data_IF_657980291425
#
_entry.id   IF_657980291425
#
_cell.length_a   1.000
_cell.length_b   1.000
_cell.length_c   1.000
_cell.angle_alpha   90.00
_cell.angle_beta   90.00
_cell.angle_gamma   90.00
#
_symmetry.space_group_name_H-M   'P 1'
#
loop_
_entity.id
_entity.type
_entity.pdbx_description
1 polymer ?
#
# COMPACT_ATOMS: atom_id res chain seq x y z
N UNK A 1 15.92 1.30 -7.87
CA UNK A 1 14.86 1.56 -8.98
C UNK A 1 14.19 0.21 -9.91
N UNK A 2 14.97 -0.80 -9.88
CA UNK A 2 15.02 -2.20 -10.57
C UNK A 2 14.12 -2.95 -9.20
N UNK A 3 14.11 -2.89 -8.05
CA UNK A 3 13.72 -3.22 -6.70
C UNK A 3 11.94 -2.77 -6.58
N UNK A 4 12.11 -2.00 -6.94
CA UNK A 4 10.26 -0.97 -6.70
C UNK A 4 9.67 -1.28 -8.32
N UNK A 5 10.28 -1.53 -9.12
CA UNK A 5 9.98 -2.07 -10.37
C UNK A 5 8.79 -3.24 -10.26
N UNK A 6 9.95 -4.23 -10.01
CA UNK A 6 8.96 -5.46 -9.24
C UNK A 6 8.26 -5.38 -8.57
N UNK A 7 8.24 -4.76 -7.57
CA UNK A 7 7.40 -5.63 -6.31
C UNK A 7 5.76 -4.22 -7.10
N UNK A 8 6.33 -3.07 -7.69
CA UNK A 8 4.57 -2.59 -8.31
C UNK A 8 4.06 -3.66 -8.93
N UNK A 9 4.79 -4.20 -9.80
CA UNK A 9 4.51 -5.14 -11.15
C UNK A 9 3.81 -6.51 -10.18
N UNK A 10 4.36 -6.82 -9.37
CA UNK A 10 4.36 -8.33 -8.63
C UNK A 10 3.11 -7.80 -7.77
N UNK A 11 2.80 -7.20 -7.26
CA UNK A 11 1.04 -6.61 -6.38
C UNK A 11 -0.40 -6.07 -7.99
N UNK A 12 0.10 -6.06 -8.85
CA UNK A 12 -0.76 -5.72 -9.59
C UNK A 12 -1.49 -7.37 -10.25
N UNK A 13 -0.49 -8.13 -10.19
CA UNK A 13 -0.57 -9.66 -10.70
C UNK A 13 -1.58 -10.00 -9.74
N UNK A 14 -0.95 -10.09 -8.09
CA UNK A 14 -1.21 -10.96 -7.67
C UNK A 14 -2.97 -10.57 -7.11
N UNK A 15 -3.32 -9.05 -6.92
CA UNK A 15 -4.47 -8.74 -7.11
C UNK A 15 -5.71 -9.04 -7.85
N UNK A 16 -4.82 -9.41 -9.31
CA UNK A 16 -5.59 -9.87 -10.43
C UNK A 16 -6.11 -11.21 -10.46
N UNK A 17 -5.30 -12.42 -9.78
CA UNK A 17 -5.13 -13.77 -9.40
C UNK A 17 -5.70 -14.31 -8.79
N UNK A 18 -5.87 -13.49 -7.71
CA UNK A 18 -6.53 -14.03 -6.29
C UNK A 18 -7.77 -14.78 -6.36
N UNK A 19 -7.93 -16.01 -6.16
CA UNK A 19 -8.93 -16.07 -5.89
C UNK A 19 -10.03 -15.49 -4.56
N UNK A 20 -11.34 -15.57 -5.22
CA UNK A 20 -12.26 -14.91 -4.19
C UNK A 20 -12.81 -15.70 -2.56
N UNK A 21 -12.55 -16.18 -2.53
CA UNK A 21 -12.62 -17.31 -1.77
C UNK A 21 -11.51 -17.35 -1.06
N UNK A 22 -10.25 -17.24 -1.40
CA UNK A 22 -8.96 -17.19 -0.48
C UNK A 22 -8.94 -16.90 1.01
N UNK A 23 -8.98 -17.38 1.57
CA UNK A 23 -8.58 -17.22 3.46
C UNK A 23 -7.25 -17.89 3.80
N UNK A 24 -6.64 -16.80 4.72
CA UNK A 24 -5.57 -17.10 5.30
C UNK A 24 -5.62 -18.62 6.38
N UNK A 25 -4.49 -19.19 7.20
CA UNK A 25 -4.70 -20.17 7.75
C UNK A 25 -2.88 -19.99 8.52
N UNK A 26 -2.87 -20.32 9.74
CA UNK A 26 -1.95 -20.66 10.44
C UNK A 26 -1.32 -21.83 9.69
N UNK A 27 0.29 -21.42 9.69
CA UNK A 27 1.48 -22.15 8.79
C UNK A 27 1.32 -22.12 8.11
N UNK A 28 0.65 -21.01 6.91
CA UNK A 28 1.13 -20.89 5.45
C UNK A 28 2.89 -20.04 5.47
N UNK A 29 3.36 -20.12 4.14
CA UNK A 29 5.04 -20.19 4.24
C UNK A 29 4.69 -19.33 3.05
N UNK A 30 5.37 -17.98 3.28
CA UNK A 30 5.76 -17.18 1.87
C UNK A 30 6.94 -17.10 1.53
N UNK A 31 7.96 -16.31 0.62
CA UNK A 31 9.25 -16.90 0.54
C UNK A 31 10.21 -16.20 1.32
N UNK A 32 9.42 -14.80 1.43
CA UNK A 32 9.99 -12.96 1.35
C UNK A 32 9.09 -12.31 2.01
N UNK A 33 9.05 -11.02 2.63
CA UNK A 33 8.42 -9.85 3.26
C UNK A 33 7.31 -9.38 1.61
N UNK A 34 8.19 -9.50 0.76
CA UNK A 34 6.79 -9.04 -0.27
C UNK A 34 6.05 -9.69 -0.56
N UNK A 35 6.55 -11.15 -0.88
CA UNK A 35 5.05 -12.06 -1.19
C UNK A 35 4.22 -11.99 -0.35
N UNK A 36 4.59 -12.30 0.82
CA UNK A 36 3.61 -12.21 2.19
C UNK A 36 3.00 -11.08 2.16
N UNK A 37 3.55 -10.03 2.24
CA UNK A 37 2.71 -8.82 1.94
C UNK A 37 1.99 -8.17 1.29
N UNK A 38 2.52 -8.69 -0.15
CA UNK A 38 1.32 -8.58 -0.99
C UNK A 38 0.50 -9.70 -1.62
N UNK A 39 0.55 -10.95 -0.76
CA UNK A 39 -0.71 -11.47 -0.74
C UNK A 39 -1.87 -11.06 0.02
N UNK A 40 -0.90 -10.81 1.21
CA UNK A 40 -2.01 -10.14 2.31
C UNK A 40 -2.84 -8.85 1.87
N UNK A 41 -2.08 -8.16 1.40
CA UNK A 41 -3.00 -6.75 0.75
C UNK A 41 -3.83 -7.03 -0.72
N UNK A 42 -3.71 -8.50 -1.46
CA UNK A 42 -4.67 -8.43 -2.27
C UNK A 42 -5.66 -8.94 -1.74
N UNK A 43 -5.41 -10.09 -0.35
CA UNK A 43 -6.77 -10.54 0.09
C UNK A 43 -7.82 -9.28 0.71
N UNK A 44 -6.71 -8.34 1.45
CA UNK A 44 -7.35 -7.21 1.73
C UNK A 44 -7.88 -6.31 1.41
N UNK A 45 -7.82 -5.78 -0.37
CA UNK A 45 -8.16 -5.12 -1.07
C UNK A 45 -9.91 -5.96 -1.65
N UNK A 46 -9.24 -7.49 -1.77
CA UNK A 46 -10.62 -8.12 -2.30
C UNK A 46 -11.42 -8.10 -1.36
N UNK A 47 -11.19 -8.17 0.30
CA UNK A 47 -12.83 -8.36 0.91
C UNK A 47 -12.76 -6.64 1.21
N UNK A 48 -12.18 -5.79 0.95
CA UNK A 48 -12.56 -4.00 1.33
C UNK A 48 -11.84 -3.55 1.84
N UNK A 49 -10.31 -3.88 2.53
CA UNK A 49 -9.95 -3.43 3.62
C UNK A 49 -8.79 -3.00 2.97
N UNK A 50 -8.09 -1.41 4.41
CA UNK A 50 -6.71 -1.54 3.71
C UNK A 50 -5.75 -1.91 4.85
N UNK A 51 -4.27 -1.90 4.72
CA UNK A 51 -3.38 -2.82 5.68
C UNK A 51 -2.62 -1.70 5.67
N UNK A 52 -1.90 -1.86 6.92
CA UNK A 52 -0.65 -1.15 7.45
C UNK A 52 0.46 -2.22 7.98
N UNK A 53 1.63 -2.30 7.92
CA UNK A 53 3.01 -2.74 8.45
C UNK A 53 3.30 -1.95 9.82
N UNK A 54 2.64 -2.93 10.49
CA UNK A 54 2.98 -2.80 12.22
C UNK A 54 4.31 -2.82 12.58
N UNK A 55 4.09 -3.80 13.88
CA UNK A 55 5.27 -4.44 14.36
C UNK A 55 6.27 -5.06 13.44
N UNK A 56 7.88 -4.60 13.42
CA UNK A 56 9.03 -5.19 13.15
C UNK A 56 9.86 -6.11 14.27
N UNK A 57 9.65 -7.32 14.52
CA UNK A 57 11.45 -7.58 15.60
C UNK A 57 12.04 -8.08 15.06
N UNK A 58 13.36 -7.89 15.45
CA UNK A 58 14.86 -8.21 14.87
C UNK A 58 15.72 -8.82 16.26
N UNK A 59 16.54 -9.65 15.65
CA UNK A 59 17.11 -10.55 16.48
C UNK A 59 18.54 -9.64 17.09
N UNK A 60 19.16 -9.92 17.55
CA UNK A 60 20.51 -9.40 18.04
C UNK A 60 21.75 -9.05 16.73
N UNK A 61 21.39 -9.86 15.92
CA UNK A 61 22.15 -9.83 14.07
C UNK A 61 21.49 -8.73 13.35
N UNK A 62 20.32 -8.34 13.55
CA UNK A 62 19.70 -7.45 12.87
C UNK A 62 18.88 -8.09 11.87
N UNK A 63 18.44 -9.30 11.85
CA UNK A 63 17.51 -10.55 10.97
C UNK A 63 15.98 -10.35 11.43
N UNK A 64 15.25 -10.08 10.90
CA UNK A 64 13.53 -10.20 11.31
C UNK A 64 13.29 -11.24 11.42
N UNK A 65 12.98 -11.61 12.79
CA UNK A 65 12.21 -12.44 13.92
C UNK A 65 10.54 -11.87 13.54
N UNK A 66 10.52 -11.82 13.93
CA UNK A 66 8.60 -11.01 13.33
C UNK A 66 7.84 -9.85 12.60
N UNK A 67 7.20 -10.22 12.26
CA UNK A 67 6.31 -9.10 11.23
C UNK A 67 4.43 -8.99 11.49
N UNK A 68 4.48 -8.16 11.65
CA UNK A 68 2.77 -7.74 11.68
C UNK A 68 2.33 -7.17 10.85
N UNK A 69 1.27 -7.50 9.68
CA UNK A 69 0.23 -6.35 9.11
C UNK A 69 -0.84 -6.46 9.87
N UNK A 70 -1.74 -5.20 9.79
CA UNK A 70 -2.72 -4.66 10.75
C UNK A 70 -4.25 -4.32 9.27
N UNK A 71 -5.00 -4.30 10.33
CA UNK A 71 -5.96 -3.75 9.33
C UNK A 71 -5.93 -2.17 9.39
N UNK A 72 -6.18 -0.71 8.09
CA UNK A 72 -5.76 0.39 8.70
C UNK A 72 -6.94 1.33 9.11
N UNK A 73 -7.64 0.42 10.47
CA UNK A 73 -8.70 0.53 11.49
C UNK A 73 -8.13 0.29 12.39
N UNK A 74 -6.98 -0.53 12.86
CA UNK A 74 -6.65 -1.20 13.69
C UNK A 74 -6.11 0.34 14.94
N UNK A 75 -6.59 -0.06 16.01
CA UNK A 75 -5.86 0.63 17.48
C UNK A 75 -7.30 1.71 17.49
N UNK A 76 -6.90 2.55 18.51
CA UNK A 76 -7.40 3.54 18.57
C UNK A 76 -6.83 4.96 17.92
N UNK A 77 -7.03 5.84 17.69
CA UNK A 77 -6.25 7.39 17.33
C UNK A 77 -6.15 8.18 18.96
N UNK A 78 -4.84 8.12 19.43
CA UNK A 78 -4.47 8.76 20.10
C UNK A 78 -4.95 10.65 19.55
N UNK A 79 -6.28 10.69 20.06
CA UNK A 79 -6.52 12.20 20.14
C UNK A 79 -5.27 13.13 20.85
N UNK A 80 -4.71 14.01 19.43
CA UNK A 80 -3.92 14.95 19.64
C UNK A 80 -4.36 16.05 20.67
N UNK A 81 -3.77 16.06 22.11
CA UNK A 81 -4.06 17.40 22.89
C UNK A 81 -3.72 18.23 22.22
N UNK A 82 -4.64 19.37 22.17
CA UNK A 82 -4.59 21.03 21.59
C UNK A 82 -3.50 21.21 20.66
N UNK A 83 -3.51 21.22 19.85
CA UNK A 83 -2.95 21.28 18.85
C UNK A 83 -4.14 21.29 17.14
N UNK A 84 -4.84 22.89 17.14
CA UNK A 84 -5.44 23.27 16.14
C UNK A 84 -5.21 22.23 14.68
N UNK A 85 -5.72 21.58 14.52
CA UNK A 85 -5.54 20.72 12.99
C UNK A 85 -5.95 21.33 12.03
N UNK A 86 -5.53 22.39 11.41
CA UNK A 86 -6.24 23.00 10.16
C UNK A 86 -6.73 22.18 9.33
N UNK A 87 -7.10 20.52 9.28
CA UNK A 87 -8.06 19.98 8.55
C UNK A 87 -8.50 18.66 9.83
N UNK A 88 -9.63 18.36 9.95
CA UNK A 88 -9.99 16.98 10.74
C UNK A 88 -9.51 15.84 10.28
N UNK A 89 -8.96 15.14 10.02
CA UNK A 89 -8.26 13.81 9.77
C UNK A 89 -9.60 12.87 10.27
N UNK A 90 -10.61 12.47 9.65
CA UNK A 90 -11.22 11.56 10.01
C UNK A 90 -10.41 10.44 10.40
N UNK A 91 -11.06 9.87 11.77
CA UNK A 91 -10.12 9.41 12.77
C UNK A 91 -10.28 7.94 11.70
N UNK A 92 -9.25 7.44 11.36
CA UNK A 92 -9.36 5.94 10.27
C UNK A 92 -9.69 4.82 11.57
N UNK A 93 -9.20 5.13 12.53
CA UNK A 93 -8.62 3.65 13.57
C UNK A 93 -9.87 3.70 14.41
N UNK A 94 -10.86 2.45 14.00
CA UNK A 94 -12.37 2.17 15.33
C UNK A 94 -11.84 1.24 16.37
N UNK A 95 -10.45 0.98 16.40
CA UNK A 95 -10.30 -0.35 17.93
C UNK A 95 -10.34 -2.01 16.93
N UNK A 96 -10.09 -1.39 15.22
CA UNK A 96 -10.42 -2.98 14.69
C UNK A 96 -9.11 -4.01 14.89
N UNK A 97 -9.35 -4.80 15.15
CA UNK A 97 -8.17 -6.07 15.92
C UNK A 97 -7.55 -6.62 14.92
N UNK A 98 -8.40 -6.64 13.44
CA UNK A 98 -7.95 -7.87 12.48
C UNK A 98 -6.05 -7.48 12.12
N UNK A 99 -5.86 -8.59 12.25
CA UNK A 99 -3.79 -8.71 12.13
C UNK A 99 -3.65 -9.94 11.51
N UNK A 100 -2.78 -10.29 11.06
CA UNK A 100 -2.11 -11.76 10.74
C UNK A 100 -0.38 -11.30 11.18
N UNK A 101 0.13 -12.11 11.74
CA UNK A 101 1.43 -11.86 12.80
C UNK A 101 2.45 -13.04 11.35
N UNK A 102 3.33 -13.06 11.29
CA UNK A 102 4.38 -13.96 10.41
C UNK A 102 5.37 -14.05 11.66
N UNK A 103 5.96 -15.50 11.82
CA UNK A 103 7.64 -16.08 12.06
C UNK A 103 8.22 -15.86 11.26
N UNK A 104 9.43 -15.27 11.34
CA UNK A 104 10.17 -15.36 10.12
C UNK A 104 11.91 -16.27 10.49
N UNK A 105 12.07 -16.78 9.77
CA UNK A 105 12.86 -17.53 9.60
C UNK A 105 13.87 -17.60 8.43
N UNK A 106 15.24 -17.17 8.52
CA UNK A 106 16.18 -17.09 7.29
C UNK A 106 15.46 -17.03 5.94
N UNK A 107 14.07 -15.64 6.40
CA UNK A 107 13.48 -14.78 5.63
C UNK A 107 12.12 -15.32 5.22
N UNK A 108 12.18 -16.49 5.40
CA UNK A 108 11.22 -17.27 4.94
C UNK A 108 9.85 -16.81 5.81
N UNK A 109 8.68 -16.45 5.83
CA UNK A 109 7.95 -15.97 6.37
C UNK A 109 6.28 -16.90 6.62
N UNK A 110 6.18 -17.31 7.60
CA UNK A 110 5.51 -18.08 8.56
C UNK A 110 4.33 -18.03 8.90
N UNK A 111 2.97 -17.97 8.58
CA UNK A 111 1.70 -17.25 9.51
C UNK A 111 1.77 -17.79 10.61
N UNK A 112 1.83 -17.51 12.22
CA UNK A 112 1.56 -17.67 13.60
C UNK A 112 0.51 -17.30 13.68
N UNK A 113 -0.26 -15.99 13.51
CA UNK A 113 -1.69 -15.62 14.10
C UNK A 113 -2.25 -15.17 13.03
N UNK A 114 -3.89 -15.37 12.76
CA UNK A 114 -4.60 -14.68 12.09
C UNK A 114 -5.80 -14.29 12.56
N UNK A 115 -6.09 -13.13 12.42
CA UNK A 115 -7.39 -12.73 13.22
C UNK A 115 -8.41 -11.88 12.02
N UNK A 116 -9.42 -12.47 11.55
CA UNK A 116 -10.17 -11.90 10.71
C UNK A 116 -11.47 -10.89 10.57
N UNK A 117 -11.89 -11.10 12.15
CA UNK A 117 -13.37 -10.76 12.32
C UNK A 117 -12.77 -8.81 12.45
N UNK A 118 -13.67 -8.38 11.89
CA UNK A 118 -13.98 -6.82 11.54
C UNK A 118 -14.92 -6.43 12.87
N UNK A 119 -14.36 -4.67 12.88
CA UNK A 119 -15.45 -4.04 13.69
C UNK A 119 -15.99 -2.83 12.65
N UNK A 120 -15.67 -3.15 11.78
CA UNK A 120 -16.31 -2.09 10.44
C UNK A 120 -16.87 -2.48 9.44
N UNK A 121 -17.35 -1.30 8.91
CA UNK A 121 -17.77 -2.08 7.18
C UNK A 121 -16.70 -1.97 6.16
N UNK A 122 -16.48 -2.49 5.29
CA UNK A 122 -15.46 -3.10 4.02
C UNK A 122 -15.98 -1.85 3.28
N UNK A 123 -15.15 -1.42 2.61
CA UNK A 123 -15.06 -0.46 1.20
C UNK A 123 -15.87 -1.29 0.26
N UNK A 124 -16.66 -0.61 -0.29
CA UNK A 124 -17.44 -0.98 -1.67
C UNK A 124 -16.59 -1.36 -3.07
N UNK A 125 -17.58 -2.06 -3.43
CA UNK A 125 -16.57 -3.22 -4.56
C UNK A 125 -16.46 -1.58 -5.51
N UNK A 126 -17.54 -1.06 -6.10
CA UNK A 126 -16.55 0.61 -6.80
C UNK A 126 -15.87 1.14 -6.32
N UNK A 127 -15.67 1.51 -5.15
CA UNK A 127 -14.78 2.02 -4.50
C UNK A 127 -13.25 1.34 -4.02
N UNK A 128 -13.10 -0.08 -4.50
CA UNK A 128 -11.97 -0.18 -4.16
C UNK A 128 -10.91 -0.32 -4.35
N UNK A 129 -10.68 0.43 -5.73
CA UNK A 129 -9.69 0.57 -6.31
C UNK A 129 -8.95 2.45 -5.42
N UNK A 130 -9.66 3.06 -4.42
CA UNK A 130 -9.47 3.89 -3.53
C UNK A 130 -8.30 3.45 -2.37
N UNK A 131 -8.41 2.35 -2.22
CA UNK A 131 -7.75 1.47 -1.38
C UNK A 131 -6.67 1.99 -1.34
N UNK A 132 -5.69 2.76 -0.27
CA UNK A 132 -4.12 3.19 -0.63
C UNK A 132 -3.41 2.34 -0.81
N UNK A 133 -3.66 1.00 -0.32
CA UNK A 133 -2.47 -0.02 0.15
C UNK A 133 -2.58 -1.02 -1.30
N UNK A 134 -3.51 -0.97 -2.06
CA UNK A 134 -4.06 -1.52 -3.67
C UNK A 134 -3.25 -0.34 -4.55
N UNK A 135 -2.77 0.64 -3.81
CA UNK A 135 -2.58 2.14 -5.53
C UNK A 135 -1.45 1.52 -5.55
N UNK A 136 -1.20 1.84 -7.08
CA UNK A 136 0.31 2.11 -7.17
C UNK A 136 0.47 2.39 -8.69
N UNK A 137 1.58 3.31 -8.76
CA UNK A 137 2.13 4.42 -10.54
C UNK A 137 2.97 3.39 -10.67
N UNK A 138 2.44 2.79 -11.83
CA UNK A 138 3.30 1.37 -12.55
C UNK A 138 4.63 2.30 -12.87
N UNK A 139 5.52 1.99 -13.72
CA UNK A 139 6.67 2.95 -14.49
C UNK A 139 6.22 3.28 -15.32
N UNK A 140 5.42 2.55 -16.50
CA UNK A 140 5.31 3.30 -17.77
C UNK A 140 3.81 4.56 -17.53
N UNK A 141 3.17 4.40 -16.25
CA UNK A 141 2.33 5.52 -16.07
C UNK A 141 3.65 6.66 -15.06
N UNK A 142 4.71 6.61 -14.98
CA UNK A 142 5.65 7.32 -14.37
C UNK A 142 6.35 7.89 -15.38
N UNK A 143 6.96 7.27 -16.37
CA UNK A 143 7.52 7.75 -17.12
C UNK A 143 6.68 8.76 -18.23
N UNK A 144 5.39 7.97 -18.41
CA UNK A 144 4.59 9.02 -18.89
C UNK A 144 4.21 10.66 -17.98
N UNK A 145 4.11 10.68 -17.28
CA UNK A 145 3.60 11.67 -16.22
C UNK A 145 4.86 12.60 -16.09
N UNK A 146 5.88 11.83 -16.33
CA UNK A 146 7.18 12.95 -16.22
C UNK A 146 7.57 13.43 -17.67
N UNK A 147 7.41 12.44 -18.68
CA UNK A 147 7.57 13.42 -20.00
C UNK A 147 6.48 14.20 -20.21
N UNK A 148 5.10 14.07 -19.88
CA UNK A 148 4.28 15.04 -20.44
C UNK A 148 4.51 16.04 -19.56
N UNK A 149 4.75 16.04 -18.27
CA UNK A 149 5.09 17.65 -17.66
C UNK A 149 6.36 18.62 -18.12
N UNK A 150 7.58 17.49 -18.77
CA UNK A 150 9.09 18.04 -18.85
C UNK A 150 8.51 18.79 -20.61
N UNK A 151 7.25 18.61 -20.74
CA UNK A 151 6.37 19.19 -22.18
C UNK A 151 6.02 20.24 -22.02
N UNK A 152 5.46 20.73 -20.69
CA UNK A 152 4.88 21.71 -20.22
C UNK A 152 3.31 21.23 -19.67
N UNK A 153 2.94 20.12 -20.08
CA UNK A 153 1.57 19.82 -19.18
C UNK A 153 1.15 19.76 -18.07
N UNK A 154 0.33 20.35 -17.64
CA UNK A 154 0.12 20.60 -16.67
C UNK A 154 -0.18 19.24 -15.32
N UNK A 155 0.37 18.89 -14.14
CA UNK A 155 0.36 17.76 -13.83
C UNK A 155 -0.84 16.88 -13.48
N UNK A 156 -2.26 17.82 -13.08
CA UNK A 156 -3.82 17.92 -13.03
C UNK A 156 -4.46 17.01 -14.88
N UNK A 157 -3.78 17.81 -15.88
CA UNK A 157 -4.18 17.40 -17.01
C UNK A 157 -3.44 16.17 -17.47
N UNK A 158 -2.21 15.86 -17.27
CA UNK A 158 -1.40 14.67 -17.33
C UNK A 158 -2.19 13.76 -16.68
N UNK A 159 -2.31 13.27 -15.39
CA UNK A 159 -3.45 12.63 -14.42
C UNK A 159 -4.72 12.16 -15.53
N UNK A 160 -5.50 13.33 -16.09
CA UNK A 160 -6.63 12.80 -16.62
C UNK A 160 -6.18 12.13 -18.04
N UNK A 161 -5.74 12.90 -18.23
CA UNK A 161 -5.04 11.87 -20.28
C UNK A 161 -5.05 10.32 -19.68
N UNK A 162 -4.37 10.12 -18.42
CA UNK A 162 -3.73 8.67 -18.67
C UNK A 162 -5.13 8.02 -17.99
N UNK A 163 -6.06 8.99 -16.90
CA UNK A 163 -7.21 8.18 -16.71
C UNK A 163 -8.15 7.90 -18.25
N UNK A 164 -8.21 8.91 -18.92
CA UNK A 164 -9.24 8.81 -20.16
C UNK A 164 -8.60 7.52 -20.74
N UNK A 165 -7.17 7.26 -20.75
CA UNK A 165 -6.62 6.61 -21.84
C UNK A 165 -6.68 4.89 -21.20
N UNK A 166 -7.02 4.98 -19.90
CA UNK A 166 -7.40 3.53 -19.12
C UNK A 166 -8.42 3.43 -18.80
N UNK A 167 -9.45 4.30 -20.24
CA UNK A 167 -11.15 3.72 -19.66
C UNK A 167 -11.91 4.68 -17.98
N UNK A 168 -10.97 5.19 -17.68
CA UNK A 168 -11.34 5.90 -16.40
C UNK A 168 -10.75 5.54 -15.59
N UNK A 169 -10.89 6.77 -14.28
CA UNK A 169 -9.81 6.70 -12.83
C UNK A 169 -9.69 5.57 -12.20
N UNK A 170 -10.46 4.81 -12.13
CA UNK A 170 -10.62 3.29 -11.60
C UNK A 170 -9.86 2.42 -12.20
N UNK A 171 -9.85 2.30 -13.45
CA UNK A 171 -8.60 1.59 -14.04
C UNK A 171 -7.16 1.44 -14.29
N UNK A 172 -6.87 2.86 -13.47
CA UNK A 172 -5.45 3.34 -13.62
C UNK A 172 -5.16 2.94 -12.65
N UNK A 173 -5.00 2.67 -11.84
CA UNK A 173 -4.24 1.83 -10.16
C UNK A 173 -3.49 2.99 -9.35
N UNK A 174 -4.00 4.34 -9.54
CA UNK A 174 -3.66 5.32 -8.78
C UNK A 174 -4.68 6.93 -8.93
N UNK A 175 -4.81 7.28 -7.74
CA UNK A 175 -5.22 8.92 -7.81
C UNK A 175 -4.45 10.08 -8.26
N UNK A 176 -4.99 11.17 -8.42
CA UNK A 176 -4.66 12.16 -8.39
C UNK A 176 -3.65 12.43 -7.96
N UNK A 177 -4.25 12.19 -6.22
CA UNK A 177 -3.42 12.64 -5.36
C UNK A 177 -1.76 11.94 -5.45
N UNK A 178 -1.95 10.80 -5.91
CA UNK A 178 -0.75 10.14 -5.90
C UNK A 178 0.01 10.69 -6.97
N UNK A 179 -0.04 10.94 -8.09
CA UNK A 179 0.72 11.46 -9.08
C UNK A 179 0.98 12.59 -8.63
N UNK A 180 0.27 13.59 -8.06
CA UNK A 180 1.20 14.76 -7.43
C UNK A 180 2.16 14.72 -5.87
N UNK A 181 1.87 13.41 -5.26
CA UNK A 181 2.92 13.33 -4.28
C UNK A 181 4.13 12.66 -5.05
N UNK A 182 4.06 12.00 -6.49
CA UNK A 182 5.23 11.13 -7.25
C UNK A 182 6.19 12.31 -7.39
N UNK A 183 5.36 13.26 -8.41
CA UNK A 183 6.14 14.57 -8.78
C UNK A 183 7.04 15.74 -7.62
N UNK A 184 5.85 15.86 -6.55
CA UNK A 184 6.75 16.54 -5.58
C UNK A 184 7.72 15.86 -5.15
N UNK A 185 7.93 14.73 -4.97
CA UNK A 185 9.31 13.84 -4.46
C UNK A 185 10.01 13.71 -5.65
N UNK A 186 9.72 13.75 -7.09
CA UNK A 186 10.74 13.87 -8.10
C UNK A 186 11.72 15.33 -8.07
N UNK A 187 11.07 16.37 -7.78
CA UNK A 187 11.44 17.59 -8.00
C UNK A 187 12.04 17.98 -6.60
N UNK A 188 11.98 17.48 -5.50
CA UNK A 188 12.32 17.66 -4.48
C UNK A 188 14.04 16.87 -4.38
N UNK A 189 13.68 15.40 -4.96
CA UNK A 189 14.81 14.98 -5.37
C UNK A 189 16.18 15.70 -6.35
N UNK A 190 15.79 16.45 -7.44
CA UNK A 190 15.68 16.80 -8.27
C UNK A 190 17.17 18.00 -7.32
N UNK A 191 16.39 18.67 -6.88
CA UNK A 191 16.49 19.97 -5.23
C UNK A 191 17.99 19.51 -4.75
N UNK A 192 17.80 18.20 -4.25
CA UNK A 192 18.49 17.85 -3.24
C UNK A 192 19.34 17.38 -3.41
N UNK A 193 20.07 16.56 -4.69
CA UNK A 193 21.28 15.77 -5.04
C UNK A 193 21.55 14.65 -4.27
N UNK A 194 20.30 14.23 -3.82
CA UNK A 194 21.32 12.75 -2.75
C UNK A 194 20.11 12.01 -2.93
N UNK A 195 20.20 10.77 -3.40
CA UNK A 195 19.25 9.68 -3.07
C UNK A 195 19.03 9.07 -1.81
N UNK A 196 17.97 9.33 -1.18
CA UNK A 196 17.49 9.19 -0.11
C UNK A 196 16.37 7.84 -0.28
N UNK A 197 17.57 6.99 0.13
CA UNK A 197 16.91 5.41 0.46
C UNK A 197 15.95 5.82 1.49
N UNK A 198 14.49 5.16 0.67
CA UNK A 198 13.23 4.94 1.86
C UNK A 198 13.47 3.41 1.98
N UNK A 199 13.06 2.91 3.20
CA UNK A 199 12.93 1.73 3.84
C UNK A 199 11.58 1.31 4.28
#
# INVERSE_FOLDING_TARGET
>A
MAESEHETSHLAHVIRDMEKDFEFAIGMIFSNEVEAYHKYVAYAIGKGFGVRKENLSRNRKGEITRRTFVCNCEGYSVGSSDQEKKFERYEVRCGCLVRIKFKVDNGVYEVMEYVSDHNHAFVPDDQKHLIRCGRMISDPYKDALVDMISAGVGGTTAYKVLANRAGGSKNLGFILRDSQNMIQTERSNAISGEIVKVF
#
